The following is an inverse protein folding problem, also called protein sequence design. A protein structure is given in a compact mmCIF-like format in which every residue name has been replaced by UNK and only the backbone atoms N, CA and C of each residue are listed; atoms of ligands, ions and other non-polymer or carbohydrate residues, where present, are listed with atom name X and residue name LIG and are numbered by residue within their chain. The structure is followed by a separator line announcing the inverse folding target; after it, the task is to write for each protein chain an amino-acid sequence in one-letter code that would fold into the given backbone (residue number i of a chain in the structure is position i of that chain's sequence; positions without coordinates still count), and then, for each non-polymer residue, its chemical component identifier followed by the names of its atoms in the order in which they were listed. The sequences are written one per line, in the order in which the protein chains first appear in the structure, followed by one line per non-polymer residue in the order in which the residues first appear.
data_IF_625736878532
#
_entry.id   IF_625736878532
#
_cell.length_a   1.000
_cell.length_b   1.000
_cell.length_c   1.000
_cell.angle_alpha   90.00
_cell.angle_beta   90.00
_cell.angle_gamma   90.00
#
_symmetry.space_group_name_H-M   'P 1'
#
loop_
_entity.id
_entity.type
_entity.pdbx_description
1 polymer ?
#
# COMPACT_ATOMS: atom_id res chain seq x y z
N UNK A 1 14.74 32.07 4.34
CA UNK A 1 14.61 31.48 5.66
C UNK A 1 13.98 32.23 6.46
N UNK A 2 12.82 31.81 7.13
CA UNK A 2 12.01 33.07 7.76
C UNK A 2 11.87 33.36 9.35
N UNK A 3 12.71 33.61 9.89
CA UNK A 3 13.32 34.02 11.26
C UNK A 3 11.92 33.73 12.44
N UNK A 4 10.94 34.19 11.87
CA UNK A 4 9.65 33.61 13.12
C UNK A 4 9.20 32.04 12.80
N UNK A 5 9.49 31.50 11.77
CA UNK A 5 9.29 29.56 11.56
C UNK A 5 10.64 28.91 12.41
N UNK A 6 12.11 29.70 12.19
CA UNK A 6 13.26 29.36 13.09
C UNK A 6 12.92 29.41 14.52
N UNK A 7 12.33 30.45 15.30
CA UNK A 7 11.72 30.65 16.41
C UNK A 7 10.99 29.74 17.04
N UNK A 8 9.58 29.45 16.07
CA UNK A 8 8.76 28.72 16.41
C UNK A 8 9.70 26.80 16.85
N UNK A 9 10.67 26.66 15.80
CA UNK A 9 10.80 25.62 15.67
C UNK A 9 11.41 24.99 17.27
N UNK A 10 12.65 26.02 17.36
CA UNK A 10 13.13 26.16 18.58
C UNK A 10 12.49 25.90 20.04
N UNK A 11 11.69 26.79 19.87
CA UNK A 11 10.54 26.68 20.94
C UNK A 11 9.76 24.73 20.97
N UNK A 12 9.23 24.39 19.85
CA UNK A 12 9.19 23.37 19.91
C UNK A 12 9.83 21.85 20.59
N UNK A 13 10.97 22.30 19.83
CA UNK A 13 11.96 21.07 20.21
C UNK A 13 12.88 21.47 22.05
N UNK A 14 12.45 22.77 22.45
CA UNK A 14 12.40 22.63 23.89
C UNK A 14 11.30 22.17 24.52
N UNK A 15 9.92 22.09 24.38
CA UNK A 15 8.70 21.31 25.00
C UNK A 15 8.70 20.33 24.97
N UNK A 16 9.38 19.89 23.53
CA UNK A 16 9.54 17.94 23.61
C UNK A 16 10.73 17.24 24.48
N UNK A 17 12.12 18.13 24.48
CA UNK A 17 12.90 17.19 25.45
C UNK A 17 12.66 17.58 26.64
N UNK A 18 11.38 18.52 27.40
CA UNK A 18 11.09 18.91 28.47
C UNK A 18 10.10 17.70 28.74
N UNK A 19 9.04 17.20 27.97
CA UNK A 19 7.84 16.27 27.75
C UNK A 19 8.61 15.26 27.91
N UNK A 20 9.54 15.29 27.34
CA UNK A 20 10.54 13.41 27.45
C UNK A 20 11.27 13.02 28.69
N UNK A 21 11.50 14.20 29.12
CA UNK A 21 12.43 13.74 30.92
C UNK A 21 11.29 14.41 31.61
N UNK A 22 9.44 14.39 31.74
CA UNK A 22 8.79 14.30 32.34
C UNK A 22 8.78 15.62 32.96
N UNK A 23 9.55 16.48 32.81
CA UNK A 23 9.16 18.17 33.51
C UNK A 23 8.67 19.05 32.63
N UNK A 24 7.79 18.47 31.89
CA UNK A 24 6.13 19.10 31.12
C UNK A 24 5.07 18.23 31.11
N UNK A 25 4.03 18.10 32.28
CA UNK A 25 2.77 17.86 31.47
C UNK A 25 1.92 17.74 30.39
N UNK A 26 2.21 17.12 29.50
CA UNK A 26 2.02 17.57 27.86
C UNK A 26 0.82 16.19 28.18
N UNK A 27 -0.73 17.06 28.15
CA UNK A 27 -1.68 16.17 28.06
C UNK A 27 -2.02 14.92 27.20
N UNK A 28 -1.24 13.76 27.94
CA UNK A 28 -2.27 12.47 26.67
C UNK A 28 -3.04 12.63 26.07
N UNK A 29 -2.76 12.47 24.62
CA UNK A 29 -4.42 12.38 23.59
C UNK A 29 -4.88 11.24 23.45
N UNK A 30 -5.02 10.39 24.20
CA UNK A 30 -5.42 8.81 23.97
C UNK A 30 -5.94 8.36 23.05
N UNK A 31 -7.33 9.08 22.46
CA UNK A 31 -7.94 8.74 21.83
C UNK A 31 -7.68 8.82 20.09
N UNK A 32 -7.00 10.68 20.12
CA UNK A 32 -6.16 10.80 19.18
C UNK A 32 -4.90 9.99 18.64
N UNK A 33 -4.23 9.58 19.61
CA UNK A 33 -3.50 8.41 19.85
C UNK A 33 -3.48 7.16 18.78
N UNK A 34 -4.62 6.55 19.27
CA UNK A 34 -5.20 5.38 18.81
C UNK A 34 -5.48 5.58 17.25
N UNK A 35 -6.30 6.87 16.99
CA UNK A 35 -6.74 7.21 15.68
C UNK A 35 -5.24 7.77 14.84
N UNK A 36 -4.43 8.13 14.88
CA UNK A 36 -3.27 8.30 14.71
C UNK A 36 -2.70 6.84 13.98
N UNK A 37 -2.40 6.09 15.15
CA UNK A 37 -1.66 5.07 14.95
C UNK A 37 -2.72 3.75 14.22
N UNK A 38 -4.18 3.90 13.78
CA UNK A 38 -4.34 2.93 13.05
C UNK A 38 -4.32 3.39 11.77
N UNK A 39 -4.14 5.24 11.70
CA UNK A 39 -4.11 5.66 10.12
C UNK A 39 -3.01 5.31 9.41
N UNK A 40 -1.88 5.48 10.64
CA UNK A 40 -0.59 5.03 10.09
C UNK A 40 -0.27 3.59 10.03
N UNK A 41 -0.83 2.58 10.38
CA UNK A 41 -0.45 1.22 10.77
C UNK A 41 -1.10 0.65 8.59
N UNK A 42 -2.38 1.19 8.88
CA UNK A 42 -2.91 0.96 7.48
C UNK A 42 -2.42 2.26 6.29
N UNK A 43 -1.90 2.96 6.08
CA UNK A 43 -0.71 3.81 5.40
C UNK A 43 0.70 3.00 5.00
N UNK A 44 0.84 2.25 6.05
CA UNK A 44 2.08 1.40 6.07
C UNK A 44 1.54 -0.07 5.47
N UNK A 45 0.85 -0.60 5.97
CA UNK A 45 -0.21 -1.98 5.18
C UNK A 45 -0.47 -1.74 3.33
N UNK A 46 -1.05 -0.41 2.74
CA UNK A 46 -1.51 -0.20 1.85
C UNK A 46 0.43 -0.06 0.91
N UNK A 47 0.94 0.46 1.52
CA UNK A 47 2.51 0.54 0.74
C UNK A 47 2.89 -0.68 1.00
N UNK A 48 3.24 -1.77 1.94
CA UNK A 48 3.85 -3.01 1.82
C UNK A 48 3.04 -3.74 0.93
N UNK A 49 1.89 -3.68 0.89
CA UNK A 49 0.94 -4.41 -0.20
C UNK A 49 1.50 -4.71 -1.41
N UNK A 50 1.43 -2.77 -1.71
CA UNK A 50 1.60 -2.49 -3.55
C UNK A 50 3.25 -3.00 -3.57
N UNK A 51 4.07 -2.90 -2.80
CA UNK A 51 5.71 -2.93 -3.12
C UNK A 51 5.36 -4.89 -3.27
N UNK A 52 4.96 -5.18 -2.64
CA UNK A 52 4.74 -6.77 -2.83
C UNK A 52 4.48 -7.55 -3.73
N UNK A 53 3.02 -6.75 -3.80
CA UNK A 53 2.63 -6.69 -5.47
C UNK A 53 3.31 -6.65 -6.83
N UNK A 54 4.40 -5.50 -7.05
CA UNK A 54 5.46 -5.48 -7.78
C UNK A 54 5.92 -6.71 -8.15
N UNK A 55 6.97 -6.90 -6.74
CA UNK A 55 7.89 -7.86 -6.78
C UNK A 55 7.36 -9.32 -7.33
N UNK A 56 5.69 -9.82 -7.26
CA UNK A 56 4.88 -10.65 -7.10
C UNK A 56 4.72 -10.88 -8.73
N UNK A 57 4.31 -9.79 -9.20
CA UNK A 57 4.21 -9.64 -10.67
C UNK A 57 5.33 -9.38 -11.75
N UNK A 58 6.58 -8.79 -11.54
CA UNK A 58 7.82 -8.80 -11.72
C UNK A 58 8.62 -10.47 -11.75
N UNK A 59 8.85 -11.27 -10.82
CA UNK A 59 8.64 -12.61 -10.48
C UNK A 59 7.86 -13.70 -11.59
N UNK A 60 6.61 -13.30 -11.38
CA UNK A 60 5.51 -14.22 -12.62
C UNK A 60 5.93 -13.37 -13.84
N UNK A 61 6.46 -12.36 -14.35
CA UNK A 61 6.71 -12.01 -15.61
C UNK A 61 7.82 -12.54 -15.95
N UNK A 62 9.34 -12.96 -15.00
CA UNK A 62 10.27 -13.59 -15.44
C UNK A 62 9.80 -14.57 -15.51
N UNK A 63 9.29 -15.63 -15.01
CA UNK A 63 8.92 -16.89 -15.10
C UNK A 63 7.81 -17.38 -16.24
N UNK A 64 7.14 -16.37 -16.73
CA UNK A 64 6.41 -16.67 -18.01
C UNK A 64 7.65 -16.25 -19.19
N UNK A 65 8.49 -15.71 -19.29
CA UNK A 65 9.21 -15.50 -20.05
C UNK A 65 10.29 -16.23 -20.42
N UNK A 66 11.02 -17.19 -18.75
CA UNK A 66 11.47 -17.80 -19.24
C UNK A 66 10.94 -19.42 -19.75
N UNK A 67 9.96 -19.79 -19.59
CA UNK A 67 8.99 -20.93 -20.37
C UNK A 67 8.69 -20.39 -21.66
N UNK A 68 8.82 -19.16 -22.35
CA UNK A 68 8.64 -18.63 -23.58
C UNK A 68 10.15 -19.06 -23.88
N UNK A 69 10.89 -19.19 -23.14
CA UNK A 69 12.98 -19.11 -23.61
C UNK A 69 12.94 -20.25 -23.97
N UNK A 70 12.64 -21.53 -22.67
CA UNK A 70 13.14 -22.99 -23.24
C UNK A 70 12.02 -23.29 -24.28
N UNK A 71 11.08 -22.95 -24.67
CA UNK A 71 10.77 -23.34 -25.90
C UNK A 71 10.93 -22.67 -27.31
N UNK A 72 11.56 -21.58 -27.44
CA UNK A 72 12.62 -21.22 -28.48
C UNK A 72 13.77 -22.06 -29.00
N UNK A 73 14.58 -22.44 -27.24
CA UNK A 73 15.53 -23.22 -27.16
C UNK A 73 15.54 -24.87 -27.77
N UNK A 74 14.47 -25.17 -27.50
CA UNK A 74 13.82 -26.39 -28.24
C UNK A 74 13.72 -26.55 -29.84
N UNK A 75 12.99 -24.90 -29.91
CA UNK A 75 12.81 -25.15 -31.71
C UNK A 75 14.09 -24.64 -32.10
N UNK A 76 15.34 -24.32 -31.87
CA UNK A 76 16.85 -24.14 -32.25
C UNK A 76 17.44 -25.41 -32.23
N UNK A 77 17.45 -26.11 -31.18
CA UNK A 77 17.76 -27.53 -31.07
C UNK A 77 17.23 -28.22 -32.28
N UNK A 78 15.95 -28.39 -32.42
CA UNK A 78 15.11 -29.50 -34.06
C UNK A 78 15.59 -28.61 -34.96
N UNK A 79 15.75 -27.15 -35.74
CA UNK A 79 15.84 -26.54 -36.33
C UNK A 79 16.39 -27.38 -37.74
N UNK A 80 18.01 -27.81 -37.49
CA UNK A 80 18.60 -28.70 -38.73
C UNK A 80 18.34 -29.86 -38.65
N UNK A 81 17.20 -30.38 -37.87
CA UNK A 81 17.53 -32.10 -37.89
C UNK A 81 16.23 -32.74 -38.17
N UNK A 82 15.02 -32.24 -38.12
CA UNK A 82 13.38 -33.06 -38.48
C UNK A 82 13.05 -31.77 -37.82
N UNK A 83 11.50 -31.29 -38.40
CA UNK A 83 10.35 -30.03 -38.48
C UNK A 83 9.85 -31.57 -37.28
N UNK A 84 9.45 -31.16 -35.57
CA UNK A 84 8.95 -32.17 -34.67
C UNK A 84 7.41 -31.05 -34.63
N UNK A 85 5.99 -31.44 -34.87
CA UNK A 85 5.52 -30.61 -34.89
C UNK A 85 4.76 -29.86 -33.44
N UNK A 86 5.11 -31.17 -32.45
CA UNK A 86 4.84 -31.33 -31.11
C UNK A 86 5.79 -30.16 -30.42
N UNK A 87 7.07 -29.81 -30.80
CA UNK A 87 7.92 -28.69 -31.18
C UNK A 87 7.03 -27.04 -30.51
N UNK A 88 6.33 -27.48 -32.27
CA UNK A 88 6.11 -25.78 -32.80
C UNK A 88 4.98 -25.88 -32.02
N UNK A 89 3.77 -26.66 -31.79
CA UNK A 89 2.75 -27.11 -30.54
C UNK A 89 3.47 -26.23 -29.08
N UNK A 90 4.03 -26.54 -28.62
CA UNK A 90 5.03 -26.43 -27.08
C UNK A 90 5.10 -24.89 -27.21
N UNK A 91 5.88 -24.16 -28.43
CA UNK A 91 6.77 -22.72 -28.67
C UNK A 91 4.81 -22.11 -28.70
N UNK A 92 4.02 -23.09 -29.48
CA UNK A 92 2.38 -21.44 -29.75
C UNK A 92 2.00 -21.62 -28.23
N UNK A 93 2.12 -22.72 -27.83
CA UNK A 93 1.65 -22.38 -26.27
C UNK A 93 1.98 -21.78 -25.04
N UNK A 94 3.15 -21.61 -25.04
CA UNK A 94 3.65 -20.93 -24.94
C UNK A 94 4.22 -19.37 -25.15
N UNK A 95 3.98 -19.20 -26.84
CA UNK A 95 3.68 -17.58 -26.72
C UNK A 95 2.26 -17.08 -26.51
N UNK A 96 0.79 -18.15 -26.60
CA UNK A 96 -0.14 -17.76 -26.23
C UNK A 96 -0.08 -17.14 -25.00
N UNK A 97 0.52 -18.11 -23.61
CA UNK A 97 0.52 -17.55 -22.76
C UNK A 97 1.18 -16.55 -22.28
N UNK A 98 1.97 -16.12 -23.06
CA UNK A 98 3.34 -14.89 -22.86
C UNK A 98 2.57 -13.52 -23.51
N UNK A 99 2.38 -13.64 -24.60
CA UNK A 99 1.66 -12.53 -25.14
C UNK A 99 0.24 -12.51 -25.18
N UNK A 100 -0.36 -13.29 -25.02
CA UNK A 100 -1.94 -12.80 -24.12
C UNK A 100 -2.43 -13.10 -23.18
N UNK A 101 -2.46 -13.84 -22.56
CA UNK A 101 -2.76 -14.52 -21.16
C UNK A 101 -1.82 -13.50 -19.77
N UNK A 102 -0.25 -13.42 -20.38
CA UNK A 102 0.19 -12.78 -19.18
C UNK A 102 -0.02 -11.25 -19.29
N UNK A 103 0.05 -10.65 -20.49
CA UNK A 103 -0.46 -9.61 -20.67
C UNK A 103 -1.80 -8.66 -20.40
N UNK A 104 -2.93 -9.67 -20.22
CA UNK A 104 -4.21 -9.27 -19.99
C UNK A 104 -4.08 -9.37 -18.41
N UNK A 105 -3.75 -10.31 -17.66
CA UNK A 105 -2.93 -10.21 -16.40
C UNK A 105 -2.70 -9.20 -15.57
N UNK A 106 -1.61 -8.85 -16.48
CA UNK A 106 -0.41 -7.58 -16.23
C UNK A 106 -1.31 -5.81 -16.28
N UNK A 107 -2.06 -6.20 -17.14
CA UNK A 107 -3.13 -4.71 -17.85
C UNK A 107 -4.25 -4.60 -16.43
N UNK A 108 -4.62 -5.72 -15.98
CA UNK A 108 -6.02 -5.46 -15.06
C UNK A 108 -5.30 -5.47 -13.70
N UNK A 109 -4.48 -6.01 -13.83
CA UNK A 109 -3.45 -5.61 -11.81
C UNK A 109 -3.05 -4.05 -11.97
N UNK A 110 -2.96 -3.68 -12.94
CA UNK A 110 -2.06 -2.36 -13.37
C UNK A 110 -3.13 -1.38 -12.85
N UNK A 111 -4.14 -1.50 -13.66
CA UNK A 111 -5.34 -0.70 -14.03
C UNK A 111 -6.27 -0.78 -12.49
N UNK A 112 -6.53 -2.12 -12.10
CA UNK A 112 -7.78 -2.48 -11.21
C UNK A 112 -7.20 -2.36 -9.84
N UNK A 113 -5.97 -2.58 -9.58
CA UNK A 113 -5.44 -2.95 -8.27
C UNK A 113 -4.02 -1.67 -8.19
N UNK A 114 -3.18 -2.00 -9.07
CA UNK A 114 -2.08 -0.52 -8.34
C UNK A 114 -2.08 0.61 -8.90
N UNK A 115 -3.05 1.45 -9.85
CA UNK A 115 -3.32 2.82 -9.74
C UNK A 115 -4.53 3.36 -8.67
N UNK A 116 -5.32 1.71 -8.42
CA UNK A 116 -5.92 2.48 -7.57
C UNK A 116 -5.02 2.52 -6.02
N UNK A 117 -4.44 1.49 -5.61
CA UNK A 117 -3.85 1.63 -4.40
C UNK A 117 -2.99 2.92 -4.42
N UNK A 118 -2.40 3.38 -5.58
CA UNK A 118 -1.26 4.22 -5.85
C UNK A 118 -2.23 6.10 -5.86
N UNK A 119 -3.15 6.02 -6.11
CA UNK A 119 -4.10 7.19 -5.86
C UNK A 119 -4.77 7.17 -4.56
N UNK A 120 -5.15 6.34 -3.65
CA UNK A 120 -5.32 6.03 -2.36
C UNK A 120 -4.27 6.48 -1.41
N UNK A 121 -3.35 6.44 -1.93
CA UNK A 121 -1.62 6.25 -0.60
C UNK A 121 -2.00 8.03 -0.99
N UNK A 122 -2.13 8.68 -2.18
CA UNK A 122 -1.86 9.73 -2.51
C UNK A 122 -2.75 10.96 -1.83
N UNK A 123 -4.12 10.25 -1.45
CA UNK A 123 -4.95 10.77 -0.27
C UNK A 123 -4.41 11.10 1.10
N UNK A 124 -3.19 9.97 1.40
CA UNK A 124 -3.17 10.06 2.68
C UNK A 124 -1.92 11.41 2.77
N UNK A 125 -1.54 11.66 2.10
CA UNK A 125 -0.79 12.73 2.13
C UNK A 125 -0.91 14.22 3.09
N UNK A 126 -2.37 14.33 2.50
CA UNK A 126 -3.16 15.31 3.15
C UNK A 126 -3.04 15.63 4.51
N UNK A 127 -3.79 14.29 5.14
CA UNK A 127 -4.02 14.13 6.67
C UNK A 127 -3.01 13.93 7.27
N UNK A 128 -1.95 13.24 6.75
CA UNK A 128 -0.77 13.08 7.56
C UNK A 128 0.16 14.88 7.68
N UNK A 129 -0.19 15.91 6.74
CA UNK A 129 0.40 16.81 7.29
C UNK A 129 -0.29 17.50 8.06
N UNK A 130 -1.80 17.32 8.30
CA UNK A 130 -3.08 18.11 9.24
C UNK A 130 -2.48 17.19 10.85
N UNK A 131 -1.92 15.94 10.64
CA UNK A 131 -1.86 15.18 12.16
C UNK A 131 -0.37 15.70 12.67
N UNK A 132 0.01 16.26 11.52
CA UNK A 132 1.77 16.66 12.04
C UNK A 132 1.64 18.39 12.40
N UNK A 133 0.72 19.07 12.00
CA UNK A 133 -0.20 20.27 12.54
C UNK A 133 -0.70 20.65 13.49
N UNK A 134 -1.42 19.60 13.51
CA UNK A 134 -1.99 19.39 14.86
C UNK A 134 -0.91 19.14 16.24
N UNK A 135 0.57 18.22 16.12
CA UNK A 135 0.90 18.03 17.37
C UNK A 135 2.04 19.61 17.07
N UNK A 136 1.87 20.54 16.55
CA UNK A 136 2.66 21.64 16.44
C UNK A 136 2.08 22.25 17.18
N UNK A 137 0.53 22.49 16.85
CA UNK A 137 -0.58 23.38 17.53
C UNK A 137 -0.72 23.11 19.11
N UNK A 138 -0.64 21.79 19.56
CA UNK A 138 -0.73 20.88 20.87
C UNK A 138 0.89 21.72 21.55
N UNK A 139 1.56 21.62 20.98
CA UNK A 139 3.36 22.53 21.46
C UNK A 139 2.88 23.75 21.61
N UNK A 140 2.31 24.47 20.84
CA UNK A 140 2.03 26.04 20.85
C UNK A 140 1.43 26.18 22.08
N UNK A 141 0.10 25.16 22.46
CA UNK A 141 -0.69 25.87 23.27
C UNK A 141 0.46 25.20 24.43
N UNK A 142 0.85 24.04 24.65
CA UNK A 142 1.59 23.77 26.07
C UNK A 142 2.22 25.16 26.28
N UNK A 143 3.23 25.48 25.36
CA UNK A 143 4.02 26.74 25.53
C UNK A 143 3.36 27.80 26.47
N UNK A 144 2.40 28.41 25.80
CA UNK A 144 1.49 29.75 26.12
C UNK A 144 0.82 29.27 27.57
N UNK A 145 0.43 28.17 27.72
CA UNK A 145 -0.33 27.57 29.09
C UNK A 145 0.64 27.74 30.39
N UNK A 146 2.17 26.77 29.78
CA UNK A 146 3.48 27.13 30.88
C UNK A 146 3.80 29.02 30.78
N UNK A 147 3.86 29.65 30.05
CA UNK A 147 4.11 31.30 29.85
C UNK A 147 3.26 32.17 31.15
N UNK A 148 1.89 31.26 30.97
CA UNK A 148 0.30 32.07 31.99
C UNK A 148 0.92 31.54 32.97
N UNK A 149 1.42 29.96 33.68
CA UNK A 149 1.08 29.81 34.73
C UNK A 149 2.43 30.29 35.52
N UNK A 150 3.76 30.65 34.96
CA UNK A 150 4.81 31.15 35.40
C UNK A 150 4.61 32.62 35.38
N UNK A 151 3.65 33.23 35.56
CA UNK A 151 3.20 34.64 35.19
C UNK A 151 3.15 35.18 36.47
N UNK A 152 3.92 36.02 36.89
CA UNK A 152 3.58 36.79 38.38
C UNK A 152 3.32 38.22 38.02
N UNK A 153 3.53 38.96 36.95
CA UNK A 153 2.87 40.18 36.78
C UNK A 153 1.25 40.03 35.81
N UNK A 154 0.35 40.53 37.24
CA UNK A 154 -0.64 40.79 37.35
C UNK A 154 -1.25 41.61 35.99
N UNK A 155 -0.04 42.75 35.21
CA UNK A 155 -0.66 43.52 34.27
C UNK A 155 -0.76 42.58 32.82
N UNK A 156 0.04 41.49 32.83
CA UNK A 156 0.07 40.68 31.60
C UNK A 156 -0.74 39.50 31.67
N UNK A 157 -1.60 39.42 32.55
CA UNK A 157 -2.68 38.48 32.83
C UNK A 157 -3.25 38.03 31.90
N UNK A 158 -4.03 39.43 31.51
CA UNK A 158 -5.39 38.91 30.59
C UNK A 158 -4.65 38.76 28.95
N UNK A 159 -3.36 39.69 28.79
CA UNK A 159 -2.82 39.10 27.09
C UNK A 159 -2.16 37.55 27.22
N UNK A 160 -1.59 37.73 28.21
CA UNK A 160 -1.32 36.08 27.86
C UNK A 160 -2.39 35.04 28.06
N UNK A 161 -3.19 35.34 28.70
CA UNK A 161 -4.78 34.29 28.72
C UNK A 161 -5.29 34.44 27.18
N UNK A 162 -5.48 35.08 27.00
CA UNK A 162 -6.01 35.99 25.44
C UNK A 162 -5.29 34.63 24.25
N UNK A 163 -4.23 34.61 24.67
CA UNK A 163 -3.05 34.05 23.46
C UNK A 163 -3.29 32.68 23.83
N UNK A 164 -3.27 32.39 25.25
CA UNK A 164 -3.59 31.08 25.27
C UNK A 164 -4.65 30.28 24.99
N UNK A 165 -6.10 31.42 24.80
CA UNK A 165 -7.42 30.83 24.59
C UNK A 165 -7.40 30.66 23.24
N UNK A 166 -6.81 31.18 22.63
CA UNK A 166 -6.54 31.19 20.60
C UNK A 166 -5.93 30.82 20.40
N UNK A 167 -4.46 30.06 21.22
CA UNK A 167 -3.44 28.72 20.91
C UNK A 167 -4.37 27.22 20.79
N UNK A 168 -5.24 27.45 22.39
CA UNK A 168 -6.55 26.35 22.71
C UNK A 168 -7.34 25.99 21.47
N UNK A 169 -7.82 27.10 21.14
CA UNK A 169 -9.26 27.36 20.29
C UNK A 169 -8.33 26.64 18.28
N UNK A 170 -7.47 26.82 18.12
CA UNK A 170 -6.68 26.53 16.84
C UNK A 170 -6.33 24.91 17.23
N UNK A 171 -6.11 24.31 18.28
CA UNK A 171 -5.28 23.10 18.51
C UNK A 171 -6.84 22.47 18.54
N UNK A 172 -7.79 22.38 19.17
CA UNK A 172 -9.08 22.17 19.88
C UNK A 172 -9.62 21.79 18.35
N UNK A 173 -9.72 22.92 17.78
CA UNK A 173 -10.49 22.85 15.60
C UNK A 173 -9.52 21.65 15.01
N UNK A 174 -8.43 21.70 15.14
CA UNK A 174 -7.53 20.53 14.18
C UNK A 174 -7.47 19.35 15.06
N UNK A 175 -8.05 18.97 16.27
CA UNK A 175 -8.19 18.08 16.91
C UNK A 175 -9.31 17.22 16.47
N UNK A 176 -10.51 18.04 16.71
CA UNK A 176 -11.63 17.41 16.49
C UNK A 176 -11.67 17.40 15.26
N UNK A 177 -11.24 17.75 13.89
CA UNK A 177 -11.56 17.48 12.58
C UNK A 177 -10.83 16.13 12.21
N UNK A 178 -9.86 16.02 13.12
CA UNK A 178 -9.27 14.92 12.84
C UNK A 178 -9.72 13.85 13.51
N UNK A 179 -10.35 14.24 14.37
CA UNK A 179 -11.02 12.70 15.45
C UNK A 179 -11.90 12.54 14.70
N UNK A 180 -12.89 13.40 13.91
CA UNK A 180 -14.09 12.99 13.38
C UNK A 180 -13.78 12.11 11.57
N UNK A 181 -12.70 12.79 10.67
CA UNK A 181 -12.51 12.67 9.39
C UNK A 181 -11.98 11.31 9.35
N UNK A 182 -10.37 11.04 10.19
CA UNK A 182 -9.33 10.01 9.88
C UNK A 182 -9.91 8.33 10.17
N UNK A 183 -11.13 8.51 11.43
CA UNK A 183 -11.50 7.16 11.34
C UNK A 183 -12.10 7.05 9.83
N UNK A 184 -13.50 7.72 9.21
CA UNK A 184 -14.02 7.55 8.34
C UNK A 184 -13.16 7.39 6.95
N UNK A 185 -11.76 7.89 6.78
CA UNK A 185 -11.27 7.91 5.93
C UNK A 185 -10.44 6.64 6.20
N UNK A 186 -10.00 5.57 7.14
CA UNK A 186 -9.38 4.53 7.37
C UNK A 186 -10.31 3.59 7.12
N UNK A 187 -11.49 3.64 7.36
CA UNK A 187 -12.66 2.69 7.06
C UNK A 187 -12.44 2.65 5.68
N UNK A 188 -13.28 3.61 4.60
CA UNK A 188 -13.45 3.53 3.17
C UNK A 188 -11.83 3.01 2.44
N UNK A 189 -10.63 3.54 3.03
CA UNK A 189 -9.36 2.90 2.89
C UNK A 189 -8.97 1.36 2.98
N UNK A 190 -9.91 1.04 3.87
CA UNK A 190 -9.62 -0.99 4.06
C UNK A 190 -10.83 -1.41 2.97
N UNK A 191 -12.17 -0.73 2.93
CA UNK A 191 -12.67 -1.17 2.08
C UNK A 191 -12.61 -1.68 0.51
N UNK A 192 -11.89 -0.47 0.10
CA UNK A 192 -10.98 -0.07 -1.45
C UNK A 192 -9.63 -1.30 -1.59
N UNK A 193 -8.81 -1.42 0.01
CA UNK A 193 -8.19 -2.49 -0.14
C UNK A 193 -8.25 -4.16 -0.36
N UNK A 194 -9.70 -3.89 0.30
CA UNK A 194 -10.37 -5.33 0.31
C UNK A 194 -10.99 -5.73 -1.20
N UNK A 195 -11.78 -4.67 -1.55
CA UNK A 195 -12.07 -5.09 -3.56
C UNK A 195 -10.34 -5.05 -4.12
N UNK A 196 -9.48 -4.19 -3.94
CA UNK A 196 -8.46 -4.43 -4.80
C UNK A 196 -7.88 -5.97 -4.39
N UNK A 197 -7.72 -6.56 -3.39
CA UNK A 197 -7.32 -7.86 -3.13
C UNK A 197 -8.13 -9.08 -3.73
N UNK A 198 -9.67 -8.65 -3.94
CA UNK A 198 -11.06 -9.31 -4.80
C UNK A 198 -10.20 -9.33 -6.18
N UNK A 199 -10.05 -8.48 -6.58
CA UNK A 199 -9.84 -7.75 -8.18
C UNK A 199 -8.31 -8.94 -8.54
N UNK A 200 -7.17 -8.83 -7.76
CA UNK A 200 -6.20 -9.66 -7.96
C UNK A 200 -6.13 -10.41 -7.73
N UNK A 201 -7.09 -11.55 -6.71
CA UNK A 201 -7.31 -12.74 -6.92
C UNK A 201 -8.07 -13.11 -8.09
N UNK A 202 -9.28 -12.05 -8.15
CA UNK A 202 -10.05 -12.55 -9.90
C UNK A 202 -9.06 -12.49 -10.79
N UNK A 203 -8.34 -11.68 -11.31
CA UNK A 203 -7.51 -11.53 -11.97
C UNK A 203 -6.55 -12.82 -12.37
N UNK A 204 -5.88 -12.95 -11.02
CA UNK A 204 -4.82 -14.45 -10.34
C UNK A 204 -5.34 -15.80 -11.17
N UNK A 205 -6.81 -16.06 -10.29
CA UNK A 205 -7.26 -16.84 -10.75
C UNK A 205 -7.64 -17.26 -12.64
N UNK A 206 -8.23 -16.35 -13.15
CA UNK A 206 -8.40 -16.16 -14.62
C UNK A 206 -7.17 -16.53 -15.26
N UNK A 207 -5.93 -16.23 -15.32
CA UNK A 207 -4.64 -16.22 -15.27
C UNK A 207 -4.15 -18.01 -15.24
N UNK A 208 -4.29 -18.24 -14.04
CA UNK A 208 -3.86 -19.52 -14.06
C UNK A 208 -4.71 -20.36 -14.43
N UNK A 209 -6.02 -20.01 -14.28
CA UNK A 209 -6.60 -20.90 -15.22
C UNK A 209 -6.50 -21.53 -16.99
N UNK A 210 -6.35 -20.60 -17.83
CA UNK A 210 -6.18 -19.52 -19.03
C UNK A 210 -4.59 -20.96 -19.46
N UNK A 211 -3.81 -20.50 -18.51
CA UNK A 211 -2.10 -20.85 -18.45
C UNK A 211 -2.48 -22.79 -18.73
N UNK A 212 -3.22 -22.89 -17.39
CA UNK A 212 -3.27 -24.08 -17.58
C UNK A 212 -4.14 -24.97 -18.34
N UNK A 213 -5.02 -24.45 -18.88
CA UNK A 213 -5.89 -24.92 -20.17
C UNK A 213 -5.12 -25.20 -21.64
N UNK A 214 -4.11 -24.24 -21.65
CA UNK A 214 -3.33 -23.98 -22.74
C UNK A 214 -2.49 -25.33 -22.58
N UNK A 215 -1.63 -25.23 -21.58
CA UNK A 215 -0.90 -26.36 -21.11
C UNK A 215 -1.73 -27.80 -21.33
N UNK A 216 -2.38 -28.16 -20.99
CA UNK A 216 -3.40 -29.15 -21.22
C UNK A 216 -3.51 -29.96 -22.49
N UNK A 217 -3.24 -28.70 -23.67
CA UNK A 217 -3.44 -29.22 -24.87
C UNK A 217 -2.23 -29.87 -25.39
N UNK A 218 -0.91 -29.91 -24.50
CA UNK A 218 0.00 -30.54 -25.09
C UNK A 218 -0.04 -31.99 -24.07
N UNK A 219 -0.83 -32.37 -23.14
CA UNK A 219 -0.88 -33.51 -22.54
C UNK A 219 -1.88 -34.24 -23.61
N UNK A 220 -2.53 -33.77 -24.67
CA UNK A 220 -3.60 -34.77 -25.31
C UNK A 220 -2.22 -35.12 -26.69
N UNK A 221 -0.88 -34.55 -26.73
CA UNK A 221 -0.12 -34.99 -27.63
C UNK A 221 -0.05 -36.43 -27.83
N UNK A 222 0.64 -37.11 -28.61
CA UNK A 222 0.90 -38.42 -29.39
C UNK A 222 1.79 -38.89 -27.98
N UNK A 223 2.70 -38.17 -28.30
CA UNK A 223 4.40 -38.10 -27.52
C UNK A 223 4.25 -38.03 -26.14
N UNK A 224 2.87 -37.81 -25.67
CA UNK A 224 2.47 -37.62 -23.69
C UNK A 224 1.82 -38.81 -23.38
N UNK A 225 1.14 -39.76 -24.25
CA UNK A 225 0.11 -40.65 -24.04
C UNK A 225 0.83 -41.74 -22.94
N UNK A 226 2.17 -42.16 -22.99
CA UNK A 226 2.82 -42.82 -22.45
C UNK A 226 3.23 -42.68 -21.24
N UNK A 227 3.24 -40.97 -20.95
CA UNK A 227 3.28 -40.22 -19.98
C UNK A 227 2.00 -40.44 -18.53
N UNK A 228 1.02 -40.66 -19.17
CA UNK A 228 -0.26 -40.67 -18.51
C UNK A 228 -0.14 -41.38 -17.33
N UNK A 229 0.39 -41.54 -16.25
CA UNK A 229 -0.05 -41.68 -15.12
C UNK A 229 -1.16 -41.49 -14.60
N UNK A 230 -1.87 -42.36 -13.47
CA UNK A 230 -3.63 -42.49 -13.56
C UNK A 230 -4.34 -41.65 -12.77
N UNK A 231 -3.63 -40.26 -12.99
CA UNK A 231 -4.98 -39.19 -12.21
C UNK A 231 -4.54 -37.73 -12.96
N UNK A 232 -6.41 -38.07 -13.61
CA UNK A 232 -6.55 -36.40 -13.71
C UNK A 232 -6.44 -35.26 -13.02
N UNK A 233 -5.45 -34.67 -13.45
CA UNK A 233 -4.94 -32.82 -12.69
C UNK A 233 -6.36 -32.47 -13.05
N UNK A 234 -7.15 -32.56 -13.84
CA UNK A 234 -8.36 -31.82 -13.93
C UNK A 234 -9.49 -31.86 -12.83
N UNK A 235 -9.76 -33.49 -12.41
CA UNK A 235 -10.52 -33.38 -11.32
C UNK A 235 -10.16 -32.38 -10.08
N UNK A 236 -9.12 -32.47 -10.19
CA UNK A 236 -9.35 -31.20 -8.84
C UNK A 236 -9.42 -30.14 -8.63
N UNK A 237 -9.55 -29.74 -9.73
CA UNK A 237 -10.22 -28.37 -10.53
C UNK A 237 -11.41 -27.82 -11.02
N UNK A 238 -12.46 -29.06 -10.10
CA UNK A 238 -13.61 -29.35 -10.49
C UNK A 238 -14.56 -28.56 -8.93
N UNK A 239 -14.41 -27.16 -8.98
CA UNK A 239 -15.27 -26.61 -8.07
C UNK A 239 -17.29 -26.77 -8.41
N UNK A 240 -17.15 -27.20 -7.01
CA UNK A 240 -18.68 -27.86 -6.69
C UNK A 240 -19.38 -26.50 -6.21
#
# INVERSE_FOLDING_TARGET
LNLHSVLKKSSRFGVRLSSTFGLTAVEKDEQFERTEREFRLLEKALKLFLKNLGVFCDQMKESVQVSLQLSEDLVLFYRDRSSVPEVDRYRSVQHAICAQHWQEFATSVERDVESVLKQLLQMFGGPGKLITKRQHKLLDYAACKARVDRNRDVTRHKPLADEQQVARNVYGALNSQLLDELPKLCSLSAEILQSCVQEFLRARKTFVGRATRELLTLMELPAMHGARGNSDVLENFRIR
#
